data_IF_110946111342
#
_entry.id   IF_110946111342
#
_cell.length_a   1.000
_cell.length_b   1.000
_cell.length_c   1.000
_cell.angle_alpha   90.00
_cell.angle_beta   90.00
_cell.angle_gamma   90.00
#
_symmetry.space_group_name_H-M   'P 1'
#
loop_
_entity.id
_entity.type
_entity.pdbx_description
1 polymer ?
#
# COMPACT_ATOMS: atom_id res chain seq x y z
N UNK A 1 0.40 28.04 -11.20
CA UNK A 1 -0.01 26.73 -11.86
C UNK A 1 0.11 25.32 -11.75
N UNK A 2 -0.45 24.32 -10.68
CA UNK A 2 -0.64 23.27 -10.67
C UNK A 2 -0.14 22.05 -11.26
N UNK A 3 0.01 20.90 -11.45
CA UNK A 3 0.83 19.81 -11.94
C UNK A 3 -0.07 18.76 -11.28
N UNK A 4 -0.93 18.18 -11.74
CA UNK A 4 -2.05 16.67 -10.60
C UNK A 4 -1.27 15.62 -11.28
N UNK A 5 -0.53 14.52 -10.37
CA UNK A 5 -0.21 12.93 -10.98
C UNK A 5 -0.69 12.50 -9.89
N UNK A 6 -1.50 11.30 -10.29
CA UNK A 6 -2.16 10.13 -9.68
C UNK A 6 -2.43 9.24 -10.38
N UNK A 7 -1.77 7.56 -10.21
CA UNK A 7 -2.01 6.46 -10.99
C UNK A 7 -2.95 5.38 -9.74
N UNK A 8 -3.81 4.25 -10.42
CA UNK A 8 -4.50 3.84 -10.08
C UNK A 8 -4.31 2.49 -10.68
N UNK A 9 -4.68 1.24 -10.12
CA UNK A 9 -4.88 -0.06 -10.95
C UNK A 9 -5.28 -1.20 -10.07
N UNK A 10 -6.16 -2.10 -10.03
CA UNK A 10 -6.83 -3.40 -9.72
C UNK A 10 -6.05 -4.11 -9.11
N UNK A 11 -5.21 -4.37 -10.33
CA UNK A 11 -4.47 -5.92 -10.42
C UNK A 11 -3.36 -5.90 -11.22
N UNK A 12 -2.09 -6.46 -10.50
CA UNK A 12 -1.40 -6.44 -12.20
C UNK A 12 -0.10 -7.32 -11.36
N UNK A 13 1.03 -7.26 -12.15
CA UNK A 13 1.73 -8.89 -11.85
C UNK A 13 2.60 -9.43 -12.50
N UNK A 14 3.67 -10.56 -12.22
CA UNK A 14 4.49 -11.54 -13.25
C UNK A 14 3.88 -12.65 -12.25
N UNK A 15 4.16 -13.88 -13.17
CA UNK A 15 3.88 -14.96 -13.03
C UNK A 15 5.42 -16.04 -13.62
N UNK A 16 6.28 -16.33 -12.59
CA UNK A 16 7.83 -17.09 -12.96
C UNK A 16 7.25 -18.40 -13.26
N UNK A 17 6.46 -19.52 -12.43
CA UNK A 17 6.31 -20.73 -12.44
C UNK A 17 4.24 -20.78 -12.43
N UNK A 18 3.88 -21.76 -13.21
CA UNK A 18 4.61 -23.27 -14.09
C UNK A 18 4.70 -22.58 -15.16
N UNK A 19 4.42 -21.67 -15.99
CA UNK A 19 4.58 -20.91 -17.16
C UNK A 19 5.06 -19.62 -16.87
N UNK A 20 6.14 -18.88 -17.49
CA UNK A 20 6.47 -17.39 -16.95
C UNK A 20 5.61 -16.74 -17.81
N UNK A 21 4.95 -15.70 -17.35
CA UNK A 21 3.88 -14.52 -18.15
C UNK A 21 3.97 -13.61 -17.38
N UNK A 22 2.87 -12.42 -18.11
CA UNK A 22 2.85 -11.10 -17.43
C UNK A 22 1.34 -11.10 -17.15
N UNK A 23 0.79 -10.53 -16.10
CA UNK A 23 -0.69 -10.10 -15.69
C UNK A 23 -0.72 -8.53 -16.29
N UNK A 24 -1.18 -7.93 -16.81
CA UNK A 24 -1.34 -6.75 -17.66
C UNK A 24 -2.28 -5.51 -16.09
N UNK A 25 -1.60 -4.91 -16.35
CA UNK A 25 -2.70 -3.94 -15.31
C UNK A 25 -3.69 -3.79 -15.51
N UNK A 26 -4.94 -4.24 -14.75
CA UNK A 26 -6.47 -4.41 -15.08
C UNK A 26 -7.17 -3.47 -13.79
N UNK A 27 -7.82 -2.35 -14.47
CA UNK A 27 -8.46 -1.22 -13.91
C UNK A 27 -7.52 -0.06 -13.74
N UNK A 28 -6.55 -0.08 -15.15
CA UNK A 28 -5.94 1.00 -14.90
C UNK A 28 -6.22 2.10 -15.33
N UNK A 29 -5.72 3.44 -14.01
CA UNK A 29 -6.43 4.62 -14.89
C UNK A 29 -5.09 5.70 -14.26
N UNK A 30 -5.09 6.73 -15.07
CA UNK A 30 -3.69 7.80 -14.60
C UNK A 30 -4.70 9.14 -15.07
N UNK A 31 -4.21 10.18 -13.96
CA UNK A 31 -5.28 11.44 -13.84
C UNK A 31 -4.36 12.52 -15.16
N UNK A 32 -4.95 13.08 -15.86
CA UNK A 32 -4.32 14.32 -16.62
C UNK A 32 -3.87 15.20 -15.62
N UNK A 33 -2.36 15.78 -16.06
CA UNK A 33 -1.71 16.83 -15.79
C UNK A 33 -2.57 18.26 -14.97
N UNK A 34 -3.45 18.66 -16.25
CA UNK A 34 -4.24 19.55 -15.89
C UNK A 34 -5.77 19.55 -14.95
N UNK A 35 -5.61 18.27 -14.23
CA UNK A 35 -6.90 17.79 -13.59
C UNK A 35 -7.59 17.52 -14.38
N UNK A 36 -9.09 17.37 -13.27
CA UNK A 36 -10.08 16.75 -14.42
C UNK A 36 -10.61 15.48 -13.47
N UNK A 37 -10.79 14.20 -14.02
CA UNK A 37 -11.29 13.06 -13.86
C UNK A 37 -10.88 11.83 -14.50
N UNK A 38 -10.18 10.70 -14.13
CA UNK A 38 -10.16 9.40 -14.74
C UNK A 38 -11.01 8.06 -13.79
N UNK A 39 -11.30 7.09 -14.98
CA UNK A 39 -11.96 6.33 -14.39
C UNK A 39 -11.96 4.87 -15.43
N UNK A 40 -11.64 4.13 -14.84
CA UNK A 40 -11.06 2.45 -14.98
C UNK A 40 -12.16 1.36 -14.13
N UNK A 41 -13.10 0.33 -14.87
CA UNK A 41 -13.66 -0.60 -14.62
C UNK A 41 -13.37 -1.87 -15.06
N UNK A 42 -13.88 -2.75 -14.02
CA UNK A 42 -13.62 -4.21 -15.06
C UNK A 42 -14.82 -4.86 -14.69
N UNK A 43 -15.56 -5.88 -15.37
CA UNK A 43 -16.29 -6.97 -14.61
C UNK A 43 -15.81 -8.39 -14.01
N UNK A 44 -15.89 -9.13 -14.04
CA UNK A 44 -15.32 -10.34 -13.38
C UNK A 44 -14.25 -10.32 -14.59
N UNK A 45 -12.96 -10.99 -13.68
CA UNK A 45 -11.36 -11.00 -14.26
C UNK A 45 -11.16 -12.68 -13.77
N UNK A 46 -10.89 -13.28 -14.58
CA UNK A 46 -10.01 -14.55 -13.87
C UNK A 46 -8.52 -14.96 -14.94
N UNK A 47 -7.63 -15.30 -14.62
CA UNK A 47 -6.49 -15.31 -14.90
C UNK A 47 -5.72 -16.52 -14.63
N UNK A 48 -6.53 -17.45 -15.23
CA UNK A 48 -5.71 -18.34 -15.87
C UNK A 48 -5.56 -19.69 -14.02
N UNK A 49 -6.79 -19.46 -13.64
CA UNK A 49 -6.91 -20.10 -12.09
C UNK A 49 -6.38 -19.69 -10.78
N UNK A 50 -5.48 -18.58 -10.93
CA UNK A 50 -4.62 -17.98 -10.39
C UNK A 50 -4.90 -16.73 -9.30
N UNK A 51 -5.82 -16.19 -10.26
CA UNK A 51 -6.32 -15.05 -9.67
C UNK A 51 -7.64 -14.52 -10.46
N UNK A 52 -8.73 -14.17 -9.49
CA UNK A 52 -10.02 -13.64 -10.03
C UNK A 52 -10.07 -12.38 -8.74
N UNK A 53 -11.27 -11.21 -10.05
CA UNK A 53 -11.89 -10.75 -9.15
C UNK A 53 -13.47 -10.77 -9.61
N UNK A 54 -14.52 -10.29 -8.92
CA UNK A 54 -15.78 -10.25 -9.61
C UNK A 54 -15.93 -8.81 -10.29
N UNK A 55 -15.62 -8.26 -9.84
CA UNK A 55 -15.54 -6.74 -10.02
C UNK A 55 -14.63 -5.83 -9.86
N UNK A 56 -14.28 -4.77 -10.41
CA UNK A 56 -12.95 -3.77 -9.99
C UNK A 56 -13.22 -2.31 -10.51
N UNK A 57 -12.86 -1.36 -9.59
CA UNK A 57 -13.31 -0.14 -10.25
C UNK A 57 -12.33 0.82 -9.55
N UNK A 58 -11.45 1.82 -10.43
CA UNK A 58 -10.29 2.85 -9.85
C UNK A 58 -11.06 4.18 -10.37
N UNK A 59 -10.57 4.89 -9.91
CA UNK A 59 -11.55 6.98 -9.93
C UNK A 59 -10.55 7.63 -9.38
N UNK A 60 -10.41 8.79 -10.24
CA UNK A 60 -9.25 9.67 -9.47
C UNK A 60 -9.87 10.57 -10.33
N UNK A 61 -9.68 11.84 -9.32
CA UNK A 61 -9.81 12.95 -9.46
C UNK A 61 -8.85 14.42 -8.96
N UNK A 62 -8.93 15.38 -9.88
CA UNK A 62 -8.25 16.50 -9.49
C UNK A 62 -8.86 17.48 -9.50
N UNK A 63 -8.70 18.56 -8.20
CA UNK A 63 -9.63 19.75 -8.81
C UNK A 63 -9.29 20.90 -7.58
N UNK A 64 -9.29 21.77 -7.94
CA UNK A 64 -8.88 23.21 -6.73
C UNK A 64 -10.48 23.16 -6.24
N UNK A 65 -10.33 23.57 -4.19
CA UNK A 65 -11.39 23.43 -3.60
C UNK A 65 -10.87 24.45 -3.00
N UNK A 66 -11.77 25.27 -2.98
CA UNK A 66 -11.73 26.59 -2.17
C UNK A 66 -12.51 26.21 -0.73
N UNK A 67 -11.60 26.95 0.53
CA UNK A 67 -11.89 26.36 1.59
C UNK A 67 -11.36 28.03 2.43
N UNK A 68 -12.42 28.59 3.05
CA UNK A 68 -12.29 30.03 3.46
C UNK A 68 -11.62 31.12 2.57
N UNK A 69 -11.80 31.53 1.59
CA UNK A 69 -11.26 31.95 0.76
C UNK A 69 -9.53 31.35 -0.12
N UNK A 70 -9.41 30.40 0.80
CA UNK A 70 -8.06 29.79 0.04
C UNK A 70 -8.23 28.36 -0.75
N UNK A 71 -7.26 28.65 -1.84
CA UNK A 71 -7.46 27.64 -2.67
C UNK A 71 -6.85 26.49 -2.38
N UNK A 72 -7.03 25.39 -2.71
CA UNK A 72 -6.21 23.82 -2.52
C UNK A 72 -6.57 23.12 -3.55
N UNK A 73 -5.60 22.47 -4.12
CA UNK A 73 -5.46 21.23 -5.46
C UNK A 73 -5.66 20.32 -4.43
N UNK A 74 -6.88 19.28 -4.88
CA UNK A 74 -6.66 18.46 -4.19
C UNK A 74 -6.83 17.16 -5.21
N UNK A 75 -6.27 16.29 -5.23
CA UNK A 75 -6.22 14.75 -5.80
C UNK A 75 -7.02 13.72 -5.05
N UNK A 76 -7.73 12.85 -4.90
CA UNK A 76 -8.94 11.91 -4.55
C UNK A 76 -8.18 10.35 -5.61
N UNK A 77 -7.89 9.62 -4.81
CA UNK A 77 -8.39 8.08 -5.50
C UNK A 77 -8.51 7.33 -4.55
N UNK A 78 -9.50 6.57 -5.52
CA UNK A 78 -10.12 5.28 -4.98
C UNK A 78 -9.89 4.37 -6.08
N UNK A 79 -9.84 2.69 -5.60
CA UNK A 79 -9.60 1.29 -6.34
C UNK A 79 -10.66 1.06 -4.94
N UNK A 80 -11.44 0.42 -6.05
CA UNK A 80 -12.67 -0.65 -5.21
C UNK A 80 -12.21 -2.40 -6.03
N UNK A 81 -12.97 -3.47 -5.13
CA UNK A 81 -12.52 -4.72 -5.67
C UNK A 81 -13.05 -5.45 -5.17
N UNK A 82 -14.18 -6.31 -5.23
CA UNK A 82 -15.00 -7.48 -4.91
C UNK A 82 -14.60 -8.31 -5.57
N UNK A 83 -14.96 -9.74 -4.13
CA UNK A 83 -14.94 -11.16 -4.78
C UNK A 83 -13.22 -11.17 -5.47
N UNK A 84 -12.25 -10.84 -4.77
CA UNK A 84 -11.02 -11.11 -4.90
C UNK A 84 -10.56 -12.85 -4.12
N UNK A 85 -10.20 -13.61 -5.29
CA UNK A 85 -9.36 -14.90 -4.69
C UNK A 85 -8.46 -14.82 -5.49
N UNK A 86 -7.30 -15.21 -4.55
CA UNK A 86 -5.93 -15.87 -5.50
C UNK A 86 -5.55 -17.23 -4.93
N UNK A 87 -5.64 -18.65 -5.94
CA UNK A 87 -5.71 -19.63 -5.65
C UNK A 87 -6.11 -19.95 -4.34
N UNK A 88 -7.73 -19.56 -3.91
CA UNK A 88 -8.46 -20.26 -2.89
C UNK A 88 -7.73 -19.72 -1.41
N UNK A 89 -6.57 -19.34 -1.61
CA UNK A 89 -5.22 -19.21 -0.07
C UNK A 89 -5.78 -17.33 0.25
N UNK A 90 -5.96 -16.57 -0.98
CA UNK A 90 -5.96 -15.08 -0.14
C UNK A 90 -7.68 -14.95 -1.33
N UNK A 91 -8.62 -14.68 -0.06
CA UNK A 91 -9.98 -14.15 -0.48
C UNK A 91 -9.76 -13.11 0.14
N UNK A 92 -10.95 -11.90 -0.43
CA UNK A 92 -11.76 -10.92 0.26
C UNK A 92 -12.74 -10.42 -0.46
N UNK A 93 -13.87 -9.97 0.20
CA UNK A 93 -15.34 -9.91 -0.11
C UNK A 93 -15.30 -8.74 -0.78
N UNK A 94 -14.43 -7.87 -0.01
CA UNK A 94 -14.32 -6.46 -0.53
C UNK A 94 -13.04 -5.88 -0.33
N UNK A 95 -12.07 -5.11 -1.55
CA UNK A 95 -10.97 -4.36 -0.88
C UNK A 95 -11.01 -3.01 -1.36
N UNK A 96 -11.29 -1.81 -0.22
CA UNK A 96 -10.94 -0.50 -0.89
C UNK A 96 -9.98 0.05 -0.62
N UNK A 97 -8.57 0.31 -1.64
CA UNK A 97 -7.59 1.20 -1.43
C UNK A 97 -8.00 3.05 -1.50
N UNK A 98 -7.95 3.69 -0.91
CA UNK A 98 -8.01 5.27 -0.54
C UNK A 98 -6.33 5.89 -0.43
N UNK A 99 -6.36 7.00 -1.50
CA UNK A 99 -5.53 7.86 -1.09
C UNK A 99 -6.28 9.64 -1.46
N UNK A 100 -5.76 10.14 -0.62
CA UNK A 100 -6.23 12.37 -0.73
C UNK A 100 -4.83 12.74 -0.54
N UNK A 101 -4.41 13.47 -1.27
CA UNK A 101 -3.39 14.58 -1.42
C UNK A 101 -4.06 15.92 -1.44
N UNK A 102 -3.32 16.53 -0.48
CA UNK A 102 -3.84 18.35 -0.55
C UNK A 102 -2.58 18.63 -0.98
N UNK A 103 -2.88 19.81 -1.94
CA UNK A 103 -1.29 20.69 -1.84
C UNK A 103 -2.41 22.52 -1.97
N UNK A 104 -2.13 23.07 -0.72
CA UNK A 104 -2.24 24.35 -0.23
C UNK A 104 -1.54 25.16 -0.17
N UNK A 105 -1.28 26.25 0.41
CA UNK A 105 -0.47 27.76 0.14
C UNK A 105 0.75 26.97 1.17
N UNK A 106 1.83 27.35 0.92
CA UNK A 106 3.02 27.31 1.92
C UNK A 106 2.71 27.77 3.17
N UNK A 107 3.13 26.84 3.91
CA UNK A 107 3.05 27.33 5.02
C UNK A 107 4.48 28.16 5.90
N UNK A 108 4.78 28.59 6.76
CA UNK A 108 5.60 29.34 7.11
C UNK A 108 6.50 28.40 7.47
N UNK A 109 7.97 28.23 7.21
CA UNK A 109 9.83 27.59 7.84
C UNK A 109 8.84 26.17 7.09
N UNK A 110 7.92 25.86 6.40
CA UNK A 110 7.98 24.48 5.89
C UNK A 110 8.47 24.34 4.44
N UNK A 111 8.80 23.39 3.90
CA UNK A 111 8.12 22.91 2.56
C UNK A 111 7.45 23.33 1.90
N UNK A 112 7.26 23.46 0.56
CA UNK A 112 6.05 23.30 0.09
C UNK A 112 5.72 21.78 -0.37
N UNK A 113 4.82 20.74 0.28
CA UNK A 113 4.85 19.92 -0.30
C UNK A 113 3.06 19.38 -0.13
N UNK A 114 2.75 18.24 -0.76
CA UNK A 114 1.33 17.80 -0.48
C UNK A 114 0.89 16.99 0.82
N UNK A 115 -0.15 17.24 1.51
CA UNK A 115 -0.27 16.50 2.64
C UNK A 115 -1.53 15.07 1.99
N UNK A 116 -0.82 14.08 2.27
CA UNK A 116 -1.28 12.93 1.70
C UNK A 116 -1.42 12.03 2.59
N UNK A 117 -3.06 11.05 2.49
CA UNK A 117 -3.27 10.34 3.32
C UNK A 117 -3.78 9.46 2.89
N UNK A 118 -4.16 8.17 3.81
CA UNK A 118 -4.47 6.82 3.18
C UNK A 118 -5.91 6.74 3.73
N UNK A 119 -6.80 7.25 4.47
CA UNK A 119 -7.73 7.04 5.36
C UNK A 119 -9.30 6.74 4.41
N UNK A 120 -9.58 5.42 4.85
CA UNK A 120 -10.85 5.01 4.26
C UNK A 120 -9.79 3.41 3.44
N UNK A 121 -8.62 2.91 3.53
CA UNK A 121 -8.38 2.16 3.06
C UNK A 121 -8.96 1.12 3.82
N UNK A 122 -9.77 -0.31 3.12
CA UNK A 122 -9.99 -0.93 4.34
C UNK A 122 -10.36 -2.26 3.32
N UNK A 123 -10.46 -3.58 4.28
CA UNK A 123 -10.68 -4.75 3.89
C UNK A 123 -11.85 -5.63 4.58
N UNK A 124 -12.29 -6.22 3.74
CA UNK A 124 -13.54 -7.05 4.26
C UNK A 124 -13.94 -8.47 3.60
N UNK A 125 -14.03 -9.47 4.54
CA UNK A 125 -14.33 -10.55 4.48
C UNK A 125 -12.77 -10.79 4.17
N UNK A 126 -11.65 -10.54 4.75
CA UNK A 126 -10.20 -10.86 4.25
C UNK A 126 -10.08 -12.83 5.03
N UNK A 127 -9.86 -13.47 4.00
CA UNK A 127 -9.70 -14.84 4.36
C UNK A 127 -8.29 -15.00 3.85
N UNK A 128 -7.03 -16.26 4.61
CA UNK A 128 -5.61 -16.50 4.35
C UNK A 128 -5.48 -17.85 4.69
N UNK A 129 -5.38 -18.72 3.96
CA UNK A 129 -5.42 -19.85 4.23
C UNK A 129 -6.35 -20.72 4.58
N UNK A 130 -7.92 -19.86 4.14
CA UNK A 130 -9.33 -20.66 5.10
C UNK A 130 -8.91 -20.26 6.26
N UNK A 131 -8.34 -19.00 6.73
CA UNK A 131 -8.76 -18.08 8.00
C UNK A 131 -9.32 -16.95 8.12
N UNK A 132 -10.53 -16.61 8.57
CA UNK A 132 -10.78 -15.14 8.62
C UNK A 132 -10.01 -14.79 9.14
N UNK A 133 -9.67 -13.52 8.41
CA UNK A 133 -8.92 -12.56 9.19
C UNK A 133 -8.85 -11.18 9.21
N UNK A 134 -9.25 -10.95 10.15
CA UNK A 134 -9.33 -9.16 11.04
C UNK A 134 -7.97 -8.10 10.75
N UNK A 135 -8.67 -7.28 10.05
CA UNK A 135 -7.04 -6.52 10.08
C UNK A 135 -7.43 -4.97 10.58
N UNK A 136 -6.42 -4.67 11.82
CA UNK A 136 -6.64 -3.26 12.61
C UNK A 136 -5.67 -2.50 12.02
N UNK A 137 -6.04 -1.55 11.54
CA UNK A 137 -5.44 -0.20 10.98
C UNK A 137 -5.02 0.85 11.68
N UNK A 138 -3.95 1.82 11.36
CA UNK A 138 -3.75 2.78 12.19
C UNK A 138 -3.59 4.40 11.23
N UNK A 139 -4.50 4.31 10.59
CA UNK A 139 -4.68 5.49 9.70
C UNK A 139 -4.63 6.95 10.24
N UNK A 140 -4.70 7.10 12.16
CA UNK A 140 -4.11 8.35 12.67
C UNK A 140 -2.43 8.60 12.59
N UNK A 141 -2.26 7.60 12.14
CA UNK A 141 -0.41 8.12 12.55
C UNK A 141 -0.32 8.57 10.91
N UNK A 142 -0.74 8.03 9.76
CA UNK A 142 -0.36 8.32 8.62
C UNK A 142 -0.93 9.73 8.53
N UNK A 143 -2.00 10.06 8.82
CA UNK A 143 -2.81 11.49 9.36
C UNK A 143 -2.01 12.31 10.09
N UNK A 144 -0.95 12.23 11.40
CA UNK A 144 -0.65 12.76 12.42
C UNK A 144 1.13 13.38 11.77
N UNK A 145 1.25 12.71 10.48
CA UNK A 145 2.25 12.82 9.75
C UNK A 145 1.88 12.76 8.17
N UNK A 146 1.39 14.38 7.79
CA UNK A 146 0.70 13.95 6.51
C UNK A 146 1.84 14.15 5.33
N UNK A 147 2.81 14.72 5.70
CA UNK A 147 4.29 15.36 4.29
C UNK A 147 5.33 14.27 4.88
N UNK A 148 6.51 14.67 4.30
CA UNK A 148 7.80 13.77 4.07
C UNK A 148 8.55 14.64 5.19
N UNK A 149 8.51 15.69 5.26
CA UNK A 149 8.59 16.51 6.01
C UNK A 149 8.52 16.49 7.77
N UNK A 150 7.02 15.93 7.61
CA UNK A 150 6.84 15.61 9.24
C UNK A 150 7.76 14.07 9.32
N UNK A 151 7.74 13.41 8.68
CA UNK A 151 8.26 12.13 8.71
C UNK A 151 9.41 12.07 8.96
N UNK A 152 10.02 12.90 8.05
CA UNK A 152 11.78 13.63 8.84
C UNK A 152 12.08 14.22 10.02
N UNK A 153 11.04 15.06 10.69
CA UNK A 153 11.27 15.88 11.75
C UNK A 153 11.05 14.80 12.77
N UNK A 154 9.80 13.95 12.57
CA UNK A 154 9.46 12.66 13.45
C UNK A 154 10.29 11.80 13.62
N UNK A 155 11.37 11.39 12.82
CA UNK A 155 12.48 10.46 12.93
C UNK A 155 13.36 11.09 13.43
N UNK A 156 14.01 12.34 13.59
CA UNK A 156 14.76 13.10 14.71
C UNK A 156 14.21 12.97 15.33
N UNK A 157 13.13 13.49 16.22
CA UNK A 157 12.47 13.74 16.98
C UNK A 157 12.09 12.56 18.06
N UNK A 158 10.99 13.29 19.15
CA UNK A 158 10.41 12.68 20.01
C UNK A 158 9.57 11.55 19.71
N UNK A 159 9.19 11.54 18.49
CA UNK A 159 8.30 10.41 17.82
C UNK A 159 9.08 9.65 16.93
N UNK A 160 9.82 9.38 17.38
CA UNK A 160 10.81 8.64 16.77
C UNK A 160 9.84 7.04 16.86
N UNK A 161 9.58 6.59 17.93
CA UNK A 161 9.61 5.11 18.39
C UNK A 161 7.80 5.14 17.82
N UNK A 162 7.01 6.07 17.41
CA UNK A 162 5.98 6.10 16.84
C UNK A 162 5.94 5.96 15.50
N UNK A 163 6.67 6.32 14.68
CA UNK A 163 7.13 6.17 13.50
C UNK A 163 7.55 4.72 12.78
N UNK A 164 8.82 4.49 13.84
CA UNK A 164 9.12 3.02 13.97
C UNK A 164 8.00 2.13 14.01
N UNK A 165 6.87 2.50 14.98
CA UNK A 165 5.34 1.24 14.97
C UNK A 165 5.44 0.67 13.37
N UNK A 166 5.06 1.88 12.57
CA UNK A 166 4.26 1.64 11.09
C UNK A 166 5.03 1.20 10.54
N UNK A 167 6.66 1.24 10.63
CA UNK A 167 7.88 0.94 9.50
C UNK A 167 7.04 -0.75 8.99
N UNK A 168 7.63 -1.38 7.60
CA UNK A 168 7.16 -2.57 7.52
C UNK A 168 7.90 -3.47 8.00
N UNK A 169 7.50 -4.83 8.88
CA UNK A 169 8.50 -5.70 9.47
C UNK A 169 8.83 -5.30 11.16
N UNK A 170 8.10 -4.15 11.51
CA UNK A 170 8.05 -3.73 13.30
C UNK A 170 7.76 -4.83 13.83
N UNK A 171 7.25 -6.05 13.50
CA UNK A 171 6.59 -7.03 14.37
C UNK A 171 7.32 -8.22 13.91
N UNK A 172 8.40 -8.01 13.54
CA UNK A 172 9.20 -9.16 12.96
C UNK A 172 10.10 -9.59 14.40
N UNK A 173 10.37 -10.99 14.54
CA UNK A 173 11.33 -11.31 15.53
C UNK A 173 12.51 -10.95 15.34
N UNK A 174 13.25 -9.79 16.62
CA UNK A 174 14.27 -9.66 16.92
C UNK A 174 15.59 -10.18 16.28
N UNK A 175 15.25 -11.59 16.72
CA UNK A 175 16.36 -12.12 16.16
C UNK A 175 16.19 -13.32 14.87
N UNK A 176 16.95 -13.31 14.03
CA UNK A 176 16.76 -13.77 12.97
C UNK A 176 17.04 -15.43 12.73
N UNK A 177 16.00 -16.17 12.60
CA UNK A 177 16.00 -17.62 12.47
C UNK A 177 17.11 -17.95 10.80
N UNK A 178 17.83 -19.17 11.37
CA UNK A 178 19.27 -18.85 9.68
C UNK A 178 18.32 -19.94 9.08
N UNK A 179 17.29 -20.95 9.68
CA UNK A 179 16.91 -21.94 8.82
C UNK A 179 15.66 -21.71 8.26
N UNK A 180 15.35 -20.03 8.17
CA UNK A 180 14.21 -19.50 7.68
C UNK A 180 14.74 -19.47 6.45
N UNK A 181 13.55 -19.49 5.45
CA UNK A 181 14.31 -19.33 3.52
C UNK A 181 15.03 -17.99 3.39
N UNK A 182 15.72 -17.90 2.33
CA UNK A 182 16.34 -16.52 1.88
C UNK A 182 15.69 -15.45 2.04
N UNK A 183 14.33 -15.34 1.29
CA UNK A 183 13.39 -14.20 1.27
C UNK A 183 13.54 -13.86 2.82
N UNK A 184 13.05 -14.37 4.06
CA UNK A 184 12.67 -14.22 5.00
C UNK A 184 13.94 -12.78 5.27
N UNK A 185 15.35 -13.89 5.25
CA UNK A 185 16.22 -13.25 6.04
C UNK A 185 16.63 -11.75 5.24
N UNK A 186 16.21 -11.50 3.73
CA UNK A 186 16.09 -10.71 2.87
C UNK A 186 14.99 -9.53 3.70
N UNK A 187 13.91 -9.66 3.83
CA UNK A 187 12.97 -8.88 4.38
C UNK A 187 13.05 -8.03 5.77
N UNK A 188 14.26 -9.28 6.51
CA UNK A 188 14.40 -8.35 7.97
C UNK A 188 15.60 -8.10 7.47
N UNK A 189 16.51 -7.84 7.10
CA UNK A 189 17.71 -6.92 6.93
C UNK A 189 17.05 -6.23 6.35
N UNK A 190 16.11 -5.51 5.16
CA UNK A 190 15.73 -4.54 4.94
C UNK A 190 15.22 -3.08 5.96
N UNK A 191 14.08 -4.17 6.47
CA UNK A 191 14.14 -3.90 7.55
C UNK A 191 14.84 -3.05 8.80
N UNK A 192 15.78 -3.86 9.24
CA UNK A 192 16.79 -3.28 10.56
C UNK A 192 17.68 -2.32 9.50
N UNK A 193 18.03 -2.39 8.25
CA UNK A 193 18.28 -1.12 7.78
C UNK A 193 18.12 -0.04 7.97
N UNK A 194 16.59 -0.05 7.65
CA UNK A 194 15.55 1.01 7.55
C UNK A 194 15.62 1.64 8.74
N UNK A 195 15.00 0.62 9.57
CA UNK A 195 15.21 1.25 11.34
C UNK A 195 15.82 1.36 11.69
N UNK A 196 17.36 1.44 11.66
CA UNK A 196 18.83 1.73 12.21
C UNK A 196 19.04 2.50 11.32
N UNK A 197 18.94 3.19 10.34
CA UNK A 197 19.32 4.38 9.63
C UNK A 197 19.04 5.62 10.68
N UNK A 198 20.25 6.29 10.59
CA UNK A 198 20.73 7.34 11.68
C UNK A 198 19.56 8.90 10.94
N UNK A 199 19.25 8.70 9.66
CA UNK A 199 18.40 9.20 9.12
C UNK A 199 17.33 8.92 8.00
N UNK A 200 16.37 8.99 8.09
CA UNK A 200 14.93 9.07 7.27
C UNK A 200 15.57 8.57 5.98
N UNK A 201 15.31 7.42 5.36
CA UNK A 201 15.96 7.17 3.90
C UNK A 201 14.85 7.33 2.78
N UNK A 202 15.25 8.04 1.84
CA UNK A 202 14.70 8.87 0.69
C UNK A 202 13.55 8.05 -0.05
N UNK A 203 13.17 6.57 0.39
CA UNK A 203 11.81 5.98 0.23
C UNK A 203 11.70 5.35 1.59
N UNK A 204 10.78 4.93 2.28
CA UNK A 204 10.41 4.40 3.42
C UNK A 204 9.48 3.46 3.16
N UNK A 205 9.58 2.59 3.15
CA UNK A 205 8.41 1.56 3.45
C UNK A 205 7.75 1.05 4.89
N UNK A 206 6.61 1.49 4.55
CA UNK A 206 5.24 1.17 6.06
C UNK A 206 4.07 0.74 5.52
N UNK A 207 3.42 0.43 6.48
CA UNK A 207 2.29 -0.23 6.47
C UNK A 207 1.24 0.99 7.76
N UNK A 208 0.23 1.06 7.11
CA UNK A 208 -1.09 1.50 7.71
C UNK A 208 -2.05 -0.27 8.28
N UNK A 209 -1.81 -1.28 8.17
CA UNK A 209 -2.03 -2.12 8.99
C UNK A 209 -1.19 -2.49 10.29
N UNK A 210 -1.44 -2.23 11.44
CA UNK A 210 -1.20 -2.12 12.66
C UNK A 210 -1.31 -3.75 13.16
N UNK A 211 -2.48 -4.51 13.14
CA UNK A 211 -2.34 -5.74 13.39
C UNK A 211 -2.88 -6.96 12.84
N UNK A 212 -3.00 -7.92 12.49
CA UNK A 212 -3.97 -8.88 11.66
C UNK A 212 -4.45 -10.28 13.06
N UNK A 213 -5.28 -10.49 13.14
CA UNK A 213 -6.10 -11.91 14.04
C UNK A 213 -7.16 -12.75 13.54
N UNK A 214 -7.29 -13.71 14.04
CA UNK A 214 -8.27 -14.53 13.10
C UNK A 214 -7.46 -15.62 12.51
N UNK A 215 -6.04 -15.85 12.56
CA UNK A 215 -5.43 -16.54 11.15
C UNK A 215 -5.03 -17.62 12.53
N UNK A 216 -5.41 -18.52 13.07
CA UNK A 216 -5.11 -19.95 13.94
C UNK A 216 -4.46 -21.03 13.41
N UNK A 217 -3.27 -20.74 12.75
CA UNK A 217 -2.83 -22.13 12.46
C UNK A 217 -1.07 -22.07 12.99
N UNK A 218 -0.60 -22.69 13.48
CA UNK A 218 1.11 -22.93 13.98
C UNK A 218 2.10 -22.68 13.03
N UNK A 219 1.51 -23.11 11.65
CA UNK A 219 2.21 -23.28 10.61
C UNK A 219 2.26 -21.78 9.83
N UNK A 220 1.15 -20.87 9.81
CA UNK A 220 1.35 -19.49 9.25
C UNK A 220 2.19 -18.69 10.25
N UNK A 221 2.94 -18.03 9.81
CA UNK A 221 3.52 -16.91 10.41
C UNK A 221 3.09 -15.29 10.32
N UNK A 222 2.47 -14.97 11.66
CA UNK A 222 1.65 -13.80 11.41
C UNK A 222 2.53 -12.71 11.94
N UNK A 223 3.08 -11.69 11.64
CA UNK A 223 3.29 -10.67 12.35
C UNK A 223 3.09 -8.87 11.76
N UNK A 224 2.04 -8.99 12.26
CA UNK A 224 1.30 -7.40 11.77
C UNK A 224 1.15 -7.77 10.10
N UNK A 225 1.80 -6.67 9.51
CA UNK A 225 1.64 -6.53 8.20
C UNK A 225 1.62 -8.05 7.16
N UNK A 226 2.86 -8.62 7.69
CA UNK A 226 3.55 -9.62 7.08
C UNK A 226 2.86 -11.05 7.65
N UNK A 227 2.35 -11.64 6.41
CA UNK A 227 2.20 -13.20 6.68
C UNK A 227 2.56 -13.89 5.73
N UNK A 228 3.01 -15.20 6.13
CA UNK A 228 4.02 -16.15 5.56
C UNK A 228 2.86 -17.23 5.62
N UNK A 229 2.78 -17.76 4.23
CA UNK A 229 1.82 -19.26 4.07
C UNK A 229 2.81 -20.22 3.81
N UNK A 230 3.29 -21.16 4.36
CA UNK A 230 4.05 -22.12 4.21
C UNK A 230 3.58 -22.95 2.50
N UNK A 231 4.78 -22.74 1.85
CA UNK A 231 4.20 -23.36 0.10
C UNK A 231 3.00 -22.60 -0.28
N UNK A 232 3.01 -21.29 -0.28
CA UNK A 232 2.24 -20.64 -1.35
C UNK A 232 3.07 -19.14 -1.36
N UNK A 233 3.60 -18.55 -0.23
CA UNK A 233 4.59 -17.70 -0.10
C UNK A 233 4.18 -16.20 0.65
N UNK A 234 4.99 -15.22 0.51
CA UNK A 234 4.62 -13.73 1.89
C UNK A 234 3.37 -13.14 1.02
N UNK A 235 2.50 -12.86 1.73
CA UNK A 235 1.73 -11.46 2.04
C UNK A 235 2.24 -10.04 2.68
N UNK A 236 1.70 -9.34 2.13
CA UNK A 236 2.08 -7.64 2.76
C UNK A 236 1.08 -7.16 2.53
N UNK A 237 0.67 -7.13 3.58
CA UNK A 237 -0.87 -5.78 3.90
C UNK A 237 -0.88 -4.58 3.92
N UNK A 238 -1.38 -3.65 2.93
CA UNK A 238 -1.65 -2.04 3.25
C UNK A 238 -0.22 -1.35 3.50
N UNK A 239 0.45 -2.14 2.30
CA UNK A 239 1.93 -0.82 2.48
C UNK A 239 1.90 0.28 1.81
N UNK A 240 2.62 1.44 2.25
CA UNK A 240 2.78 2.45 2.04
C UNK A 240 3.85 2.61 1.96
N UNK A 241 4.54 3.14 0.79
CA UNK A 241 5.48 3.53 0.20
C UNK A 241 5.79 5.20 0.27
N UNK A 242 6.66 5.84 0.80
CA UNK A 242 6.41 7.16 1.36
C UNK A 242 7.78 7.67 0.76
N UNK A 243 7.53 8.43 -0.14
CA UNK A 243 8.67 9.25 -0.59
C UNK A 243 8.70 11.16 -0.61
N UNK A 244 9.70 11.70 -1.11
CA UNK A 244 9.50 13.12 -1.04
C UNK A 244 8.14 13.65 -2.07
N UNK A 245 7.15 14.47 -1.10
CA UNK A 245 5.80 14.66 -1.84
C UNK A 245 5.22 13.88 -2.77
N UNK A 246 5.22 12.36 -2.55
CA UNK A 246 4.44 11.36 -3.00
C UNK A 246 4.38 9.95 -2.11
N UNK A 247 3.52 9.30 -2.20
CA UNK A 247 3.13 8.12 -1.03
C UNK A 247 2.45 7.22 -2.71
N UNK A 248 2.46 5.97 -2.82
CA UNK A 248 2.38 4.52 -3.04
C UNK A 248 1.51 4.00 -1.62
N UNK A 249 0.15 3.40 -2.34
CA UNK A 249 -0.51 2.58 -1.51
C UNK A 249 -0.82 1.51 -2.40
N UNK A 250 -0.30 -0.04 -1.85
CA UNK A 250 -0.41 -1.21 -1.69
C UNK A 250 -1.67 -1.74 -0.80
N UNK A 251 -2.94 -2.22 -1.19
CA UNK A 251 -3.53 -3.27 -0.20
C UNK A 251 -3.16 -4.72 -0.15
N UNK A 252 -2.69 -5.14 -0.86
CA UNK A 252 -1.90 -6.36 -0.80
C UNK A 252 -0.44 -6.19 -2.15
N UNK A 253 0.83 -7.19 -1.68
CA UNK A 253 1.34 -7.72 -2.56
C UNK A 253 1.46 -8.89 -2.05
N UNK A 254 1.77 -9.53 -2.54
CA UNK A 254 2.07 -11.27 -2.88
C UNK A 254 4.17 -11.55 -3.48
N UNK A 255 4.16 -12.35 -2.77
CA UNK A 255 5.20 -12.97 -3.44
C UNK A 255 5.10 -14.36 -3.33
N UNK A 256 4.62 -15.26 -4.30
CA UNK A 256 4.64 -16.55 -4.15
C UNK A 256 5.76 -17.27 -4.14
N UNK A 257 5.85 -18.99 -3.88
CA UNK A 257 7.05 -19.34 -3.62
C UNK A 257 6.76 -20.75 -4.24
N UNK A 258 5.99 -21.17 -3.92
CA UNK A 258 5.58 -22.61 -4.61
C UNK A 258 4.43 -23.33 -4.84
N UNK A 259 3.87 -24.02 -5.18
CA UNK A 259 4.46 -24.39 -7.09
C UNK A 259 4.35 -23.41 -7.84
N UNK A 260 3.47 -22.52 -7.74
CA UNK A 260 3.31 -21.53 -8.05
C UNK A 260 4.28 -20.13 -7.65
N UNK A 261 4.91 -19.48 -8.69
CA UNK A 261 5.72 -18.16 -7.94
C UNK A 261 5.39 -17.64 -9.18
N UNK A 262 5.70 -16.09 -8.59
CA UNK A 262 5.04 -14.81 -9.05
C UNK A 262 5.10 -13.41 -8.21
N UNK A 263 4.71 -12.90 -8.92
CA UNK A 263 4.60 -11.42 -7.84
C UNK A 263 3.54 -10.72 -8.12
N UNK A 264 2.47 -10.16 -7.23
CA UNK A 264 0.84 -9.68 -7.80
C UNK A 264 0.56 -8.46 -6.69
N UNK A 265 0.65 -7.55 -7.50
CA UNK A 265 0.09 -5.78 -6.70
C UNK A 265 -1.41 -6.00 -6.96
N UNK A 266 -2.40 -5.94 -5.87
CA UNK A 266 -3.81 -5.63 -5.87
C UNK A 266 -4.17 -4.48 -5.23
N UNK A 267 -4.81 -3.48 -5.67
CA UNK A 267 -5.07 -2.11 -5.23
C UNK A 267 -4.36 -1.36 -4.90
N UNK A 268 -3.74 -1.22 -6.04
CA UNK A 268 -2.48 0.40 -5.94
C UNK A 268 -3.02 1.60 -6.01
N UNK A 269 -2.68 2.65 -5.08
CA UNK A 269 -2.97 4.14 -5.52
C UNK A 269 -1.73 4.60 -5.52
N UNK A 270 -1.11 5.53 -6.74
CA UNK A 270 -0.26 6.30 -6.29
C UNK A 270 -1.36 8.02 -6.33
N UNK A 271 -0.29 9.10 -5.79
CA UNK A 271 -0.98 10.17 -5.46
C UNK A 271 0.00 11.28 -5.30
N UNK A 272 0.40 11.89 -5.62
CA UNK A 272 1.26 13.34 -5.34
C UNK A 272 0.74 14.72 -6.13
N UNK A 273 1.06 15.89 -6.13
CA UNK A 273 0.95 16.78 -7.03
C UNK A 273 2.05 17.64 -6.61
N UNK A 274 2.49 18.67 -8.14
CA UNK A 274 3.60 19.57 -7.76
C UNK A 274 3.13 21.08 -8.35
N UNK A 275 3.96 22.25 -7.46
CA UNK A 275 3.91 23.32 -7.99
C UNK A 275 4.26 23.17 -9.32
N UNK A 276 4.18 24.15 -10.55
CA UNK A 276 5.14 24.21 -12.27
C UNK A 276 6.26 24.78 -11.10
N UNK A 277 7.30 24.76 -11.91
CA UNK A 277 8.22 25.38 -11.80
C UNK A 277 8.48 27.00 -11.99
#
# INVERSE_FOLDING_TARGET
MYLYHADALALGGTVVRPVPDIIESQVACSLPTAGGTASSRSGRFEYKGLISFESAQSSLTGNVETRNGVPFNVTRVSVVIEGLNILHMVMADRIVARLAAEHGPKEPNRPSEPKILTTGCQFEGLRIAGHAATVETDHGLFAKFPTYFDWQTGWKGADNGTLRNCIMGNTLPAALDPARPVHFQEIHRGFTEQRDAPELKPIVLSSFVKQVTGINSPEIDCWGPIIVVPQFGTIYLGEVVVSSGQRRVNMLRLELGSPDAGTFIIGSTGGNGSGYP
#
